data_IF_348770613211
#
_entry.id   IF_348770613211
#
_cell.length_a   1.000
_cell.length_b   1.000
_cell.length_c   1.000
_cell.angle_alpha   90.00
_cell.angle_beta   90.00
_cell.angle_gamma   90.00
#
_symmetry.space_group_name_H-M   'P 1'
#
loop_
_entity.id
_entity.type
_entity.pdbx_description
1 polymer ?
#
# COMPACT_ATOMS: atom_id res chain seq x y z
N UNK A 1 -38.38 -5.86 10.36
CA UNK A 1 -37.61 -4.70 9.39
C UNK A 1 -35.77 -5.17 10.57
N UNK A 2 -34.87 -5.70 9.72
CA UNK A 2 -33.89 -5.74 9.99
C UNK A 2 -33.04 -5.17 9.24
N UNK A 3 -32.08 -3.86 9.44
CA UNK A 3 -31.31 -3.09 8.78
C UNK A 3 -30.38 -3.50 8.14
N UNK A 4 -29.91 -3.81 7.42
CA UNK A 4 -28.86 -4.25 6.43
C UNK A 4 -27.88 -2.77 6.79
N UNK A 5 -26.59 -2.89 7.88
CA UNK A 5 -25.93 -2.55 7.67
C UNK A 5 -25.11 -2.24 6.26
N UNK A 6 -25.71 -1.83 5.42
CA UNK A 6 -24.55 -1.34 4.23
C UNK A 6 -23.05 -1.39 4.86
N UNK A 7 -22.10 -2.50 4.45
CA UNK A 7 -20.80 -2.42 4.08
C UNK A 7 -20.16 -0.76 4.24
N UNK A 8 -20.31 0.12 4.86
CA UNK A 8 -19.99 1.45 4.81
C UNK A 8 -18.34 1.56 4.58
N UNK A 9 -17.46 0.91 4.50
CA UNK A 9 -16.24 0.91 3.90
C UNK A 9 -15.84 1.22 2.61
N UNK A 10 -15.07 2.18 3.20
CA UNK A 10 -14.70 2.91 1.78
C UNK A 10 -13.72 2.19 0.97
N UNK A 11 -13.36 2.41 -0.35
CA UNK A 11 -13.04 1.82 -1.44
C UNK A 11 -11.77 1.56 -0.78
N UNK A 12 -11.09 2.25 -0.18
CA UNK A 12 -9.62 2.01 0.32
C UNK A 12 -9.36 1.06 1.77
N UNK A 13 -9.80 1.24 2.04
CA UNK A 13 -10.36 0.39 3.74
C UNK A 13 -9.75 -1.13 3.75
N UNK A 14 -10.39 -1.73 2.59
CA UNK A 14 -9.80 -3.13 2.25
C UNK A 14 -8.03 -3.10 2.44
N UNK A 15 -7.43 -2.04 1.06
CA UNK A 15 -6.22 -1.68 0.94
C UNK A 15 -5.54 -1.58 2.43
N UNK A 16 -6.30 -0.93 3.13
CA UNK A 16 -5.25 -0.05 4.43
C UNK A 16 -5.23 -1.33 4.86
N UNK A 17 -6.12 -2.20 5.32
CA UNK A 17 -6.31 -3.18 6.41
C UNK A 17 -5.09 -4.55 5.62
N UNK A 18 -4.86 -4.70 4.61
CA UNK A 18 -3.79 -5.48 3.86
C UNK A 18 -2.16 -5.19 4.21
N UNK A 19 -2.15 -3.94 3.65
CA UNK A 19 -1.50 -2.85 3.59
C UNK A 19 -0.67 -3.43 5.26
N UNK A 20 -1.77 -2.85 6.32
CA UNK A 20 -1.06 -3.16 7.61
C UNK A 20 -0.70 -4.57 8.04
N UNK A 21 -1.71 -5.35 7.28
CA UNK A 21 -0.77 -6.97 7.80
C UNK A 21 0.85 -7.44 7.18
N UNK A 22 0.54 -6.47 5.81
CA UNK A 22 2.23 -6.43 5.22
C UNK A 22 3.35 -5.92 5.82
N UNK A 23 3.09 -4.86 6.68
CA UNK A 23 3.86 -4.26 7.52
C UNK A 23 4.10 -5.22 8.75
N UNK A 24 2.79 -5.68 9.29
CA UNK A 24 3.05 -6.10 10.68
C UNK A 24 4.08 -7.58 10.54
N UNK A 25 3.44 -7.99 9.69
CA UNK A 25 4.30 -9.62 9.34
C UNK A 25 5.65 -9.31 8.63
N UNK A 26 5.94 -8.37 8.56
CA UNK A 26 7.22 -7.63 7.74
C UNK A 26 7.41 -8.59 6.51
N UNK A 27 6.62 -8.44 5.95
CA UNK A 27 6.33 -9.76 4.48
C UNK A 27 5.21 -9.40 3.58
N UNK A 28 5.82 -8.84 2.41
CA UNK A 28 4.83 -9.10 1.15
C UNK A 28 4.99 -7.58 0.30
N UNK A 29 3.80 -7.17 -0.01
CA UNK A 29 3.70 -6.52 -1.09
C UNK A 29 2.31 -5.90 -1.44
N UNK A 30 1.67 -4.53 -1.63
CA UNK A 30 0.73 -4.25 -2.04
C UNK A 30 0.95 -3.12 -3.39
N UNK A 31 0.16 -3.33 -4.21
CA UNK A 31 0.06 -2.62 -5.39
C UNK A 31 -0.79 -1.97 -5.72
N UNK A 32 -1.23 -0.86 -6.49
CA UNK A 32 -2.11 0.19 -7.00
C UNK A 32 -1.78 0.05 -8.58
N UNK A 33 -2.96 0.59 -9.34
CA UNK A 33 -2.76 0.96 -10.60
C UNK A 33 -3.69 2.23 -10.87
N UNK A 34 -3.28 3.29 -11.38
CA UNK A 34 -4.31 4.06 -11.54
C UNK A 34 -4.37 4.23 -13.12
N UNK A 35 -6.07 4.24 -13.41
CA UNK A 35 -6.96 3.87 -14.00
C UNK A 35 -6.88 4.92 -15.43
N UNK A 36 -6.48 6.51 -15.15
CA UNK A 36 -6.50 7.67 -16.21
C UNK A 36 -5.15 6.73 -16.91
N UNK A 37 -4.20 6.63 -16.40
CA UNK A 37 -3.19 6.58 -17.36
C UNK A 37 -1.93 4.86 -16.92
N UNK A 38 -2.54 4.16 -16.16
CA UNK A 38 -1.71 2.79 -16.11
C UNK A 38 -0.78 2.90 -15.49
N UNK A 39 -0.32 4.08 -14.44
CA UNK A 39 0.94 3.99 -13.78
C UNK A 39 0.63 2.82 -12.68
N UNK A 40 1.71 3.19 -11.74
CA UNK A 40 1.40 1.43 -10.85
C UNK A 40 2.14 2.48 -9.68
N UNK A 41 1.77 2.31 -8.53
CA UNK A 41 2.20 2.44 -6.88
C UNK A 41 2.30 1.20 -6.48
N UNK A 42 3.51 0.65 -5.70
CA UNK A 42 3.99 -0.24 -5.00
C UNK A 42 4.83 -0.18 -3.80
N UNK A 43 4.16 -1.02 -2.52
CA UNK A 43 4.92 -0.68 -1.60
C UNK A 43 5.10 -2.37 -1.22
N UNK A 44 6.62 -2.55 -1.28
CA UNK A 44 7.10 -3.75 -0.66
C UNK A 44 7.69 -3.66 0.57
N UNK A 45 7.61 -4.87 1.73
CA UNK A 45 9.11 -5.16 2.47
C UNK A 45 9.38 -5.99 2.06
N UNK A 46 10.67 -6.02 2.39
CA UNK A 46 12.19 -5.93 1.84
C UNK A 46 13.23 -6.48 2.56
N UNK A 47 12.75 -7.86 3.25
CA UNK A 47 13.69 -8.59 4.39
C UNK A 47 14.74 -8.46 3.94
N UNK A 48 15.61 -8.18 5.36
CA UNK A 48 17.03 -8.12 5.25
C UNK A 48 17.73 -9.50 5.76
N UNK A 49 19.26 -9.59 5.72
CA UNK A 49 20.01 -10.72 6.72
C UNK A 49 19.41 -10.14 8.09
N UNK A 50 19.16 -8.94 8.74
CA UNK A 50 19.30 -8.39 10.29
C UNK A 50 17.66 -7.99 9.96
N UNK A 51 16.58 -8.54 11.20
CA UNK A 51 15.27 -8.33 10.90
C UNK A 51 15.33 -6.43 11.38
N UNK A 52 16.04 -6.39 12.25
CA UNK A 52 16.06 -4.74 12.51
C UNK A 52 16.55 -4.02 11.35
N UNK A 53 17.28 -4.38 10.45
CA UNK A 53 17.26 -3.61 9.04
C UNK A 53 16.33 -4.06 7.79
N UNK A 54 14.77 -4.25 8.30
CA UNK A 54 13.76 -4.58 7.02
C UNK A 54 13.46 -2.95 6.77
N UNK A 55 13.57 -2.99 5.47
CA UNK A 55 13.38 -1.91 4.76
C UNK A 55 11.73 -1.87 3.77
N UNK A 56 11.30 -0.75 3.54
CA UNK A 56 10.18 -0.76 2.88
C UNK A 56 10.23 0.11 1.85
N UNK A 57 10.20 -0.20 0.34
CA UNK A 57 10.62 -0.06 -0.61
C UNK A 57 9.48 0.22 -1.49
N UNK A 58 9.17 1.45 -1.87
CA UNK A 58 8.35 2.37 -2.28
C UNK A 58 8.53 2.75 -3.97
N UNK A 59 7.44 1.99 -4.91
CA UNK A 59 7.87 2.19 -6.23
C UNK A 59 6.77 3.02 -6.87
N UNK A 60 7.24 3.61 -7.93
CA UNK A 60 5.90 4.46 -8.83
C UNK A 60 6.27 4.91 -10.13
N UNK A 61 5.41 4.76 -10.84
CA UNK A 61 5.94 4.62 -12.67
C UNK A 61 4.93 3.96 -13.47
N UNK A 62 5.15 4.23 -14.76
CA UNK A 62 4.84 3.37 -15.92
C UNK A 62 4.87 2.32 -15.79
N UNK A 63 3.63 1.19 -16.18
CA UNK A 63 4.25 -0.19 -16.29
C UNK A 63 5.29 -0.95 -16.70
N UNK A 64 4.95 -0.07 -18.32
CA UNK A 64 5.85 -0.42 -19.72
C UNK A 64 7.54 0.36 -19.35
N UNK A 65 7.77 1.41 -18.67
CA UNK A 65 8.68 2.13 -18.91
C UNK A 65 9.21 3.14 -17.57
N UNK A 66 10.31 2.24 -17.84
CA UNK A 66 11.34 3.37 -16.82
C UNK A 66 11.44 4.59 -16.89
N UNK A 67 11.88 5.40 -15.50
CA UNK A 67 11.98 5.39 -14.60
C UNK A 67 10.96 5.22 -13.50
N UNK A 68 10.76 3.58 -13.08
CA UNK A 68 10.50 3.43 -11.73
C UNK A 68 11.09 4.06 -10.98
N UNK A 69 10.40 5.05 -9.97
CA UNK A 69 11.06 6.05 -8.71
C UNK A 69 10.80 5.17 -8.10
N UNK A 70 12.02 4.71 -7.17
CA UNK A 70 11.93 3.54 -5.48
C UNK A 70 12.69 4.65 -4.40
N UNK A 71 11.94 4.90 -3.31
CA UNK A 71 12.54 5.13 -2.05
C UNK A 71 12.37 4.41 -0.87
N UNK A 72 13.17 4.26 -0.36
CA UNK A 72 13.76 3.10 0.77
C UNK A 72 13.56 3.52 1.85
N UNK A 73 12.96 3.02 3.02
CA UNK A 73 12.63 3.39 4.18
C UNK A 73 12.99 2.62 5.27
N UNK A 74 13.73 2.82 6.39
CA UNK A 74 13.32 1.66 7.43
C UNK A 74 11.91 1.30 8.05
N UNK A 75 11.63 0.18 7.68
CA UNK A 75 10.60 -0.16 8.69
C UNK A 75 9.83 0.65 9.76
N UNK A 76 10.96 1.17 10.47
CA UNK A 76 10.77 1.34 11.60
C UNK A 76 9.54 2.81 11.69
N UNK A 77 10.44 3.41 10.55
CA UNK A 77 9.59 5.20 10.29
C UNK A 77 8.06 4.52 10.12
N UNK A 78 7.00 3.55 9.64
CA UNK A 78 5.88 3.29 9.80
C UNK A 78 5.56 2.98 11.19
N UNK A 79 6.04 3.93 12.19
CA UNK A 79 5.65 3.89 14.09
C UNK A 79 3.77 2.80 14.02
N UNK A 80 3.18 4.14 13.67
CA UNK A 80 1.69 3.28 13.64
C UNK A 80 1.25 2.83 12.10
N UNK A 81 1.29 1.60 12.17
CA UNK A 81 1.12 1.08 10.64
C UNK A 81 -0.32 0.96 10.74
N UNK A 82 -1.09 1.01 11.35
CA UNK A 82 -2.68 0.95 11.06
C UNK A 82 -2.98 2.57 10.67
N UNK A 83 -2.30 3.95 11.19
CA UNK A 83 -2.85 5.54 10.62
C UNK A 83 -2.15 5.36 9.02
N UNK A 84 -0.55 5.00 9.30
CA UNK A 84 0.14 5.37 8.07
C UNK A 84 -0.24 4.44 6.95
N UNK A 85 -0.65 3.31 7.24
CA UNK A 85 -1.20 2.35 5.62
C UNK A 85 -2.96 3.20 5.31
N UNK A 86 -3.92 3.42 6.40
CA UNK A 86 -5.21 4.02 6.17
C UNK A 86 -4.71 5.37 5.35
N UNK A 87 -3.53 6.35 5.41
CA UNK A 87 -3.29 7.51 5.14
C UNK A 87 -2.58 7.14 3.69
N UNK A 88 -2.07 6.32 3.00
CA UNK A 88 -1.17 5.93 2.40
C UNK A 88 -2.69 5.45 1.29
N UNK A 89 -3.67 4.78 1.46
CA UNK A 89 -4.40 4.13 0.60
C UNK A 89 -5.19 5.22 0.45
N UNK A 90 -5.86 6.01 1.74
CA UNK A 90 -6.90 6.80 1.09
C UNK A 90 -5.99 8.04 -0.26
N UNK A 91 -4.81 8.28 0.19
CA UNK A 91 -4.15 9.22 -0.79
C UNK A 91 -4.11 8.43 -2.35
N UNK A 92 -3.66 7.33 -2.17
CA UNK A 92 -4.01 6.64 -3.68
C UNK A 92 -5.32 6.44 -4.29
N UNK A 93 -6.41 6.39 -3.86
CA UNK A 93 -7.59 6.23 -3.55
C UNK A 93 -7.93 7.39 -4.49
N UNK A 94 -7.81 8.75 -3.79
CA UNK A 94 -8.16 10.36 -3.70
C UNK A 94 -7.30 10.80 -5.21
N UNK A 95 -5.81 9.73 -6.28
CA UNK A 95 -5.58 9.78 -7.14
C UNK A 95 -5.73 8.97 -8.19
N UNK A 96 -7.37 8.86 -7.76
CA UNK A 96 -7.91 7.30 -9.12
C UNK A 96 -6.77 5.91 -9.28
N UNK A 97 -6.06 5.89 -7.80
CA UNK A 97 -5.18 4.39 -8.13
C UNK A 97 -5.75 3.39 -7.34
N UNK A 98 -6.61 2.40 -7.59
CA UNK A 98 -7.19 1.14 -7.26
C UNK A 98 -6.00 -0.41 -6.90
N UNK A 99 -6.60 -0.68 -5.77
CA UNK A 99 -5.97 -1.83 -6.06
C UNK A 99 -5.94 -3.19 -6.78
N UNK A 100 -4.69 -3.33 -6.86
CA UNK A 100 -4.12 -4.50 -8.01
C UNK A 100 -4.77 -5.74 -7.42
N UNK A 101 -4.43 -6.25 -6.17
CA UNK A 101 -4.61 -7.43 -5.37
C UNK A 101 -5.95 -7.03 -4.77
N UNK A 102 -6.89 -8.12 -4.68
CA UNK A 102 -8.37 -8.68 -3.67
C UNK A 102 -8.39 -9.53 -2.98
#
# INVERSE_FOLDING_TARGET
>A
MNTAAKDTAQPWERAAQHLSVVLESRQGICAWERAADGRWYLIQVVPTLFPDEDVIEIRWGGRQRPPSRILRLPLEKTGDTGSWSRDVCRRRYQHGYHSVYS
#
